data_IF_546001384384
#
_entry.id   IF_546001384384
#
_cell.length_a   1.000
_cell.length_b   1.000
_cell.length_c   1.000
_cell.angle_alpha   90.00
_cell.angle_beta   90.00
_cell.angle_gamma   90.00
#
_symmetry.space_group_name_H-M   'P 1'
#
loop_
_entity.id
_entity.type
_entity.pdbx_description
1 polymer ?
#
# COMPACT_ATOMS: atom_id res chain seq x y z
N UNK A 1 -18.82 -5.37 14.48
CA UNK A 1 -17.85 -4.70 15.57
C UNK A 1 -16.78 -4.23 14.99
N UNK A 2 -15.53 -3.52 15.18
CA UNK A 2 -14.43 -4.04 14.84
C UNK A 2 -13.79 -5.02 15.87
N UNK A 3 -12.60 -5.48 15.44
CA UNK A 3 -11.80 -6.48 16.11
C UNK A 3 -10.20 -6.24 16.17
N UNK A 4 -9.94 -5.85 17.38
CA UNK A 4 -8.37 -4.91 17.88
C UNK A 4 -7.62 -6.43 18.36
N UNK A 5 -6.68 -6.46 18.18
CA UNK A 5 -5.63 -7.73 18.77
C UNK A 5 -4.28 -7.70 18.61
N UNK A 6 -3.80 -7.57 19.27
CA UNK A 6 -1.59 -7.72 19.70
C UNK A 6 -1.13 -8.63 18.74
N UNK A 7 -0.34 -8.41 18.23
CA UNK A 7 0.40 -9.25 17.09
C UNK A 7 2.27 -9.45 17.46
N UNK A 8 2.74 -8.04 18.21
CA UNK A 8 4.17 -8.04 18.82
C UNK A 8 4.38 -7.33 20.46
N UNK A 9 4.88 -7.48 21.45
CA UNK A 9 4.97 -6.53 22.97
C UNK A 9 5.99 -5.77 22.86
N UNK A 10 5.63 -5.00 21.72
CA UNK A 10 6.27 -3.74 21.50
C UNK A 10 5.45 -2.27 21.69
N UNK A 11 5.69 -1.09 21.93
CA UNK A 11 4.81 -0.14 21.46
C UNK A 11 5.16 0.05 20.31
N UNK A 12 4.25 0.99 19.67
CA UNK A 12 4.10 1.24 18.33
C UNK A 12 5.16 3.00 18.30
N UNK A 13 5.15 3.02 17.14
CA UNK A 13 6.18 4.84 16.65
C UNK A 13 5.64 5.47 15.65
N UNK A 14 5.93 6.74 15.93
CA UNK A 14 5.18 7.55 15.00
C UNK A 14 5.57 7.45 13.74
N UNK A 15 4.50 8.27 13.05
CA UNK A 15 4.71 8.28 11.70
C UNK A 15 4.84 9.72 11.11
N UNK A 16 6.34 9.43 11.02
CA UNK A 16 6.98 10.88 10.30
C UNK A 16 6.79 11.33 8.48
N UNK A 17 6.10 10.52 7.88
CA UNK A 17 5.66 11.02 6.83
C UNK A 17 4.92 11.94 6.58
N UNK A 18 5.62 12.51 5.74
CA UNK A 18 4.83 14.16 5.95
C UNK A 18 2.83 14.48 5.31
N UNK A 19 2.59 15.08 5.08
CA UNK A 19 0.94 14.90 5.14
C UNK A 19 0.54 16.01 4.15
N UNK A 20 -0.05 15.21 3.00
CA UNK A 20 -0.64 16.89 1.77
C UNK A 20 -2.43 17.20 2.18
N UNK A 21 -1.48 18.36 2.08
CA UNK A 21 -2.94 19.86 2.24
C UNK A 21 -4.09 19.62 1.32
N UNK A 22 -3.65 18.74 0.42
CA UNK A 22 -4.89 18.95 -1.00
C UNK A 22 -5.33 17.55 -1.77
N UNK A 23 -6.36 17.44 -2.67
CA UNK A 23 -6.84 16.24 -3.65
C UNK A 23 -5.73 16.66 -4.70
N UNK A 24 -4.96 17.97 -4.95
CA UNK A 24 -4.51 18.50 -6.36
C UNK A 24 -2.68 17.77 -6.33
N UNK A 25 -2.31 17.84 -4.94
CA UNK A 25 -0.88 17.50 -3.72
C UNK A 25 -0.65 15.82 -3.91
N UNK A 26 -2.26 15.46 -3.28
CA UNK A 26 -2.44 13.76 -2.97
C UNK A 26 -2.44 13.02 -4.67
N UNK A 27 -2.64 13.72 -5.77
CA UNK A 27 -2.86 13.18 -7.26
C UNK A 27 -1.04 13.52 -7.60
N UNK A 28 -0.63 14.43 -7.23
CA UNK A 28 0.44 14.93 -7.81
C UNK A 28 1.70 13.78 -7.31
N UNK A 29 1.69 13.58 -6.00
CA UNK A 29 2.67 12.63 -5.30
C UNK A 29 2.43 11.48 -5.58
N UNK A 30 1.09 10.87 -5.72
CA UNK A 30 0.20 9.45 -5.74
C UNK A 30 0.62 9.01 -7.05
N UNK A 31 0.50 9.68 -8.13
CA UNK A 31 0.35 9.72 -9.19
C UNK A 31 1.07 10.43 -10.29
N UNK A 32 2.17 10.67 -10.04
CA UNK A 32 2.63 12.28 -10.99
C UNK A 32 2.69 12.01 -12.83
N UNK A 33 2.51 10.85 -13.23
CA UNK A 33 1.87 11.14 -14.58
C UNK A 33 0.79 10.86 -14.88
N UNK A 34 -0.50 10.80 -14.23
CA UNK A 34 -1.68 11.10 -14.23
C UNK A 34 -1.83 12.57 -14.20
N UNK A 35 -1.09 13.15 -13.11
CA UNK A 35 -0.96 14.04 -12.55
C UNK A 35 -0.59 15.38 -13.73
N UNK A 36 0.64 15.31 -14.95
CA UNK A 36 0.48 15.89 -15.87
C UNK A 36 -0.35 15.80 -16.86
N UNK A 37 -1.51 15.40 -17.20
CA UNK A 37 -2.74 15.10 -17.48
C UNK A 37 -3.93 16.23 -17.31
N UNK A 38 -4.26 16.22 -15.84
CA UNK A 38 -4.96 17.03 -14.79
C UNK A 38 -4.41 18.15 -15.55
N UNK A 39 -5.42 19.13 -15.76
CA UNK A 39 -5.68 20.22 -16.97
C UNK A 39 -6.65 20.91 -14.91
N UNK A 40 -7.70 20.35 -14.37
CA UNK A 40 -8.62 20.60 -13.09
C UNK A 40 -9.02 19.49 -12.70
N UNK A 41 -9.04 19.59 -11.11
CA UNK A 41 -9.89 18.16 -10.42
C UNK A 41 -10.96 18.63 -10.77
N UNK A 42 -12.05 17.51 -10.93
CA UNK A 42 -13.45 17.96 -11.15
C UNK A 42 -14.56 17.68 -10.08
N UNK A 43 -14.41 16.31 -9.62
CA UNK A 43 -14.45 15.83 -8.49
C UNK A 43 -13.48 14.76 -7.71
N UNK A 44 -14.11 14.83 -6.56
CA UNK A 44 -13.26 14.11 -5.63
C UNK A 44 -14.24 13.20 -4.45
N UNK A 45 -13.20 12.20 -3.53
CA UNK A 45 -14.31 11.69 -2.10
C UNK A 45 -13.19 12.39 -0.99
N UNK A 46 -12.25 12.66 -1.64
CA UNK A 46 -11.31 13.45 -0.61
C UNK A 46 -11.84 14.84 -0.71
N UNK A 47 -12.10 15.30 0.73
CA UNK A 47 -13.28 16.77 0.89
C UNK A 47 -11.81 17.58 1.21
N UNK A 48 -11.84 18.99 1.56
CA UNK A 48 -11.15 19.89 2.39
C UNK A 48 -11.01 19.43 3.80
N UNK A 49 -12.23 19.20 4.47
CA UNK A 49 -12.06 18.96 5.40
C UNK A 49 -11.10 17.56 5.88
N UNK A 50 -11.08 16.40 5.20
CA UNK A 50 -10.61 15.17 5.22
C UNK A 50 -9.17 15.36 5.65
N UNK A 51 -8.44 16.52 5.01
CA UNK A 51 -7.12 16.46 4.84
C UNK A 51 -6.67 17.70 6.53
N UNK A 52 -7.68 18.27 6.61
CA UNK A 52 -7.65 19.02 7.95
C UNK A 52 -7.93 18.23 8.91
N UNK A 53 -8.28 17.73 9.29
CA UNK A 53 -8.91 16.67 10.05
C UNK A 53 -8.20 15.20 10.22
N UNK A 54 -7.49 14.39 9.41
CA UNK A 54 -6.47 13.48 9.04
C UNK A 54 -5.37 13.83 8.70
N UNK A 55 -4.42 13.35 9.36
CA UNK A 55 -2.96 12.99 8.41
C UNK A 55 -2.71 12.17 7.58
N UNK A 56 -2.55 12.75 5.90
CA UNK A 56 -2.63 11.67 5.23
C UNK A 56 -1.40 12.12 4.04
N UNK A 57 -0.89 10.97 4.33
CA UNK A 57 0.74 10.92 3.47
C UNK A 57 -0.18 10.09 2.08
N UNK A 58 0.40 10.51 1.25
CA UNK A 58 0.54 9.97 -0.49
C UNK A 58 1.09 8.93 -0.62
N UNK A 59 0.60 7.41 -1.17
CA UNK A 59 1.53 6.60 -1.29
C UNK A 59 0.90 5.92 -2.87
N UNK A 60 1.75 5.43 -3.82
CA UNK A 60 0.92 4.59 -5.00
C UNK A 60 0.42 3.53 -4.67
N UNK A 61 0.72 2.62 -4.15
CA UNK A 61 -0.19 1.56 -3.30
C UNK A 61 -1.06 1.91 -1.79
N UNK A 62 -1.46 2.80 -1.28
CA UNK A 62 -2.00 2.50 -0.40
C UNK A 62 -2.44 1.39 1.41
N UNK A 63 -2.86 0.33 0.23
CA UNK A 63 -2.85 -0.79 1.04
C UNK A 63 -1.40 -1.23 1.22
N UNK A 64 -0.89 -1.85 0.24
CA UNK A 64 0.23 -2.45 -0.27
C UNK A 64 1.51 -2.07 0.95
N UNK A 65 1.42 -0.63 1.17
CA UNK A 65 2.24 0.41 1.72
C UNK A 65 2.40 0.32 3.38
N UNK A 66 0.08 0.69 3.48
CA UNK A 66 0.21 0.41 5.21
C UNK A 66 0.59 -0.83 5.70
N UNK A 67 0.49 -1.45 4.89
CA UNK A 67 0.72 -3.06 5.91
C UNK A 67 2.42 -3.27 5.74
N UNK A 68 3.31 -3.12 4.81
CA UNK A 68 4.57 -2.84 4.72
C UNK A 68 5.19 -1.67 6.03
N UNK A 69 4.62 -0.73 6.27
CA UNK A 69 5.24 0.28 7.07
C UNK A 69 4.56 -0.01 8.42
N UNK A 70 3.36 -0.32 8.58
CA UNK A 70 3.07 -1.20 9.77
C UNK A 70 3.80 -1.78 10.57
N UNK A 71 4.59 -3.09 9.53
CA UNK A 71 5.29 -4.20 9.78
C UNK A 71 6.77 -3.44 10.29
N UNK A 72 7.40 -2.70 9.21
CA UNK A 72 8.79 -2.64 9.17
C UNK A 72 8.95 -1.10 10.18
N UNK A 73 8.17 -0.54 10.31
CA UNK A 73 8.11 0.94 11.19
C UNK A 73 7.36 1.02 12.36
N UNK A 74 6.51 -0.68 12.47
CA UNK A 74 5.96 -0.85 14.08
C UNK A 74 4.86 0.23 14.13
N UNK A 75 4.02 0.45 13.03
CA UNK A 75 2.62 0.97 13.28
C UNK A 75 1.31 0.51 13.77
N UNK A 76 0.50 0.46 14.09
CA UNK A 76 -0.87 -0.09 14.60
C UNK A 76 -1.46 -0.05 13.10
N UNK A 77 -1.86 -0.81 12.46
CA UNK A 77 -2.54 -1.43 10.99
C UNK A 77 -3.83 -1.07 11.02
N UNK A 78 -4.73 -0.57 11.02
CA UNK A 78 -6.33 -0.81 10.63
C UNK A 78 -6.27 -1.12 9.20
N UNK A 79 -7.41 -2.37 8.69
CA UNK A 79 -7.59 -2.53 7.73
C UNK A 79 -9.61 -2.63 7.82
N UNK A 80 -10.05 -2.39 6.71
CA UNK A 80 -11.22 -2.22 5.99
C UNK A 80 -11.52 -3.58 4.96
N UNK A 81 -12.85 -4.24 5.08
CA UNK A 81 -12.99 -5.00 3.73
C UNK A 81 -12.43 -5.04 2.63
N UNK A 82 -12.80 -3.40 1.92
CA UNK A 82 -13.26 -2.87 1.28
C UNK A 82 -11.62 -2.81 0.64
N UNK A 83 -10.74 -2.43 1.67
CA UNK A 83 -9.33 -1.91 1.73
C UNK A 83 -8.55 -2.77 0.82
N UNK A 84 -8.85 -4.75 1.47
CA UNK A 84 -8.73 -5.68 0.71
C UNK A 84 -9.41 -6.12 -0.78
N UNK A 85 -10.57 -5.88 -0.40
CA UNK A 85 -11.82 -6.34 -1.78
C UNK A 85 -11.28 -4.80 -3.22
N UNK A 86 -10.75 -4.07 -2.91
CA UNK A 86 -10.21 -3.14 -4.07
C UNK A 86 -9.09 -3.63 -4.30
N UNK A 87 -8.01 -3.84 -3.45
CA UNK A 87 -6.86 -4.49 -3.71
C UNK A 87 -6.58 -5.28 -4.43
N UNK A 88 -7.84 -6.36 -4.44
CA UNK A 88 -8.20 -7.57 -5.00
C UNK A 88 -8.39 -7.24 -6.62
N UNK A 89 -10.03 -6.07 -6.65
CA UNK A 89 -10.11 -5.53 -7.96
C UNK A 89 -9.15 -4.71 -8.52
N UNK A 90 -7.95 -4.11 -8.12
CA UNK A 90 -6.87 -3.18 -8.93
C UNK A 90 -6.14 -4.42 -9.30
N UNK A 91 -6.00 -5.25 -9.02
CA UNK A 91 -4.96 -6.46 -9.42
C UNK A 91 -6.04 -6.95 -10.65
N UNK A 92 -7.10 -7.30 -10.51
CA UNK A 92 -8.13 -8.16 -11.46
C UNK A 92 -8.37 -7.47 -13.07
N UNK A 93 -8.00 -5.80 -12.61
CA UNK A 93 -8.14 -4.84 -13.52
C UNK A 93 -7.22 -5.01 -14.48
N UNK A 94 -5.35 -5.02 -14.01
CA UNK A 94 -4.36 -5.52 -15.12
C UNK A 94 -4.68 -6.96 -15.64
N UNK A 95 -5.07 -7.80 -15.19
CA UNK A 95 -5.67 -8.92 -16.13
C UNK A 95 -7.26 -8.75 -16.54
N UNK A 96 -7.62 -7.96 -16.51
CA UNK A 96 -8.54 -8.11 -17.19
C UNK A 96 -8.60 -7.10 -18.57
N UNK A 97 -8.10 -6.25 -18.57
CA UNK A 97 -7.66 -4.91 -19.62
C UNK A 97 -6.27 -5.53 -20.13
N UNK A 98 -5.62 -6.87 -19.92
CA UNK A 98 -4.60 -7.71 -20.60
C UNK A 98 -5.10 -8.44 -21.79
N UNK A 99 -6.09 -9.21 -20.98
CA UNK A 99 -6.83 -10.19 -22.12
C UNK A 99 -8.69 -9.66 -22.06
N UNK A 100 -8.81 -8.57 -22.26
CA UNK A 100 -10.12 -7.68 -22.48
C UNK A 100 -10.95 -8.81 -24.04
N UNK A 101 -9.99 -8.93 -25.03
CA UNK A 101 -10.76 -9.78 -26.06
C UNK A 101 -11.04 -10.86 -25.75
N UNK A 102 -10.53 -11.87 -25.17
CA UNK A 102 -10.46 -13.47 -25.18
C UNK A 102 -11.93 -13.72 -24.04
N UNK A 103 -11.64 -12.54 -22.82
CA UNK A 103 -13.11 -11.99 -21.91
C UNK A 103 -13.97 -11.58 -22.27
N UNK A 104 -14.25 -11.33 -23.49
CA UNK A 104 -15.54 -10.09 -23.81
C UNK A 104 -16.91 -10.58 -23.60
N UNK A 105 -16.60 -12.29 -24.32
CA UNK A 105 -17.96 -12.88 -24.22
C UNK A 105 -18.17 -13.33 -22.68
N UNK A 106 -17.49 -13.21 -21.64
CA UNK A 106 -17.66 -13.39 -20.50
C UNK A 106 -18.35 -11.70 -19.77
N UNK A 107 -18.47 -11.04 -20.12
CA UNK A 107 -18.71 -9.90 -19.23
C UNK A 107 -19.41 -8.87 -20.48
N UNK A 108 -19.81 -9.25 -21.59
CA UNK A 108 -20.56 -8.21 -22.28
C UNK A 108 -21.34 -9.15 -23.45
N UNK A 109 -22.50 -8.83 -23.44
CA UNK A 109 -22.93 -9.20 -24.83
C UNK A 109 -23.12 -8.62 -26.27
N UNK A 110 -22.25 -7.29 -26.12
CA UNK A 110 -22.26 -7.08 -26.90
C UNK A 110 -20.78 -6.35 -27.64
N UNK A 111 -20.67 -5.63 -29.37
CA UNK A 111 -19.51 -5.52 -29.10
C UNK A 111 -19.24 -3.43 -28.82
N UNK A 112 -18.35 -3.47 -28.82
CA UNK A 112 -18.34 -1.71 -28.03
C UNK A 112 -18.29 -1.93 -26.56
N UNK A 113 -18.75 -0.42 -26.17
CA UNK A 113 -19.14 0.14 -24.74
C UNK A 113 -20.32 0.40 -24.50
N UNK A 114 -20.54 0.58 -23.30
CA UNK A 114 -21.89 1.24 -22.82
C UNK A 114 -21.56 1.96 -21.46
N UNK A 115 -22.84 2.76 -21.06
CA UNK A 115 -22.71 3.76 -19.74
C UNK A 115 -23.76 4.12 -18.85
N UNK A 116 -23.11 3.68 -17.16
CA UNK A 116 -24.16 4.15 -16.12
C UNK A 116 -23.87 4.81 -14.62
N UNK A 117 -24.69 4.92 -13.77
CA UNK A 117 -24.25 6.16 -12.77
C UNK A 117 -25.29 5.47 -11.37
N UNK A 118 -25.03 6.15 -10.12
CA UNK A 118 -25.65 6.71 -8.49
C UNK A 118 -24.74 6.38 -7.08
N UNK A 119 -24.74 6.98 -6.24
CA UNK A 119 -24.04 7.40 -5.08
C UNK A 119 -24.80 7.56 -3.63
N UNK A 120 -23.51 6.95 -2.48
CA UNK A 120 -23.99 7.74 -1.31
C UNK A 120 -23.75 7.18 0.30
N UNK A 121 -23.63 7.75 1.52
CA UNK A 121 -22.21 7.21 2.45
C UNK A 121 -22.30 7.06 3.99
N UNK A 122 -21.59 6.35 5.02
CA UNK A 122 -21.78 6.42 6.45
C UNK A 122 -19.93 6.08 7.12
N UNK A 123 -20.02 5.98 8.10
CA UNK A 123 -18.84 5.57 9.49
C UNK A 123 -19.46 5.26 10.91
N UNK A 124 -18.38 5.04 11.77
CA UNK A 124 -17.48 4.88 12.94
C UNK A 124 -17.04 3.63 13.72
N UNK A 125 -16.56 3.64 15.18
CA UNK A 125 -15.17 3.65 15.69
C UNK A 125 -14.76 2.52 17.07
N UNK A 126 -14.06 2.41 17.71
CA UNK A 126 -12.61 3.30 18.42
C UNK A 126 -12.00 2.10 19.86
N UNK A 127 -10.72 2.48 20.61
CA UNK A 127 -10.75 2.07 21.61
C UNK A 127 -9.93 0.19 22.08
N UNK A 128 -9.73 -0.13 23.33
CA UNK A 128 -8.81 0.74 24.61
C UNK A 128 -7.64 -0.78 24.78
N UNK A 129 -6.57 -0.67 25.87
CA UNK A 129 -5.75 -1.32 26.17
C UNK A 129 -4.86 -1.29 27.55
N UNK A 130 -4.47 -1.86 28.27
CA UNK A 130 -3.65 -1.91 29.77
C UNK A 130 -2.12 -2.65 30.01
N UNK A 131 -1.83 -3.77 29.71
CA UNK A 131 -0.78 -4.81 30.08
C UNK A 131 0.33 -4.95 29.15
N UNK A 132 1.49 -4.03 29.23
CA UNK A 132 2.52 -4.43 29.13
C UNK A 132 3.74 -5.34 29.37
N UNK A 133 3.88 -4.39 30.95
CA UNK A 133 5.03 -4.80 31.33
C UNK A 133 5.28 -5.86 31.82
N UNK A 134 4.27 -6.73 31.74
CA UNK A 134 4.26 -8.16 33.02
C UNK A 134 5.10 -9.43 31.71
N UNK A 135 4.70 -9.12 30.64
CA UNK A 135 4.99 -10.32 29.67
C UNK A 135 6.38 -10.65 29.70
N UNK A 136 7.50 -9.46 29.45
CA UNK A 136 8.80 -9.97 29.16
C UNK A 136 9.47 -10.93 29.87
N UNK A 137 9.38 -10.98 31.01
CA UNK A 137 9.94 -11.65 32.27
C UNK A 137 9.71 -13.29 31.88
N UNK A 138 8.62 -13.61 32.01
CA UNK A 138 8.08 -14.81 31.59
C UNK A 138 8.66 -16.10 30.20
N UNK A 139 10.00 -15.08 29.56
CA UNK A 139 10.24 -15.94 28.45
C UNK A 139 11.52 -17.03 29.10
N UNK A 140 12.20 -16.09 29.81
CA UNK A 140 13.75 -16.75 29.99
C UNK A 140 13.71 -18.22 30.59
N UNK A 141 12.79 -18.35 31.30
CA UNK A 141 12.71 -19.32 32.83
C UNK A 141 12.03 -20.69 32.23
N UNK A 142 11.21 -20.24 30.84
CA UNK A 142 10.61 -21.80 29.87
C UNK A 142 11.88 -22.20 29.37
N UNK A 143 13.52 -22.55 29.31
CA UNK A 143 14.00 -22.77 28.83
C UNK A 143 15.25 -23.37 29.51
N UNK A 144 15.25 -23.64 30.60
CA UNK A 144 16.23 -24.06 31.37
C UNK A 144 15.83 -25.54 31.98
N UNK A 145 16.97 -26.82 32.48
CA UNK A 145 16.14 -27.70 32.63
C UNK A 145 15.75 -27.99 33.98
N UNK A 146 15.69 -26.74 34.83
CA UNK A 146 15.12 -26.51 36.15
C UNK A 146 14.11 -25.72 35.94
N UNK A 147 12.73 -25.61 36.36
CA UNK A 147 11.96 -25.02 36.13
C UNK A 147 11.21 -23.89 36.93
N UNK A 148 11.70 -24.77 38.30
CA UNK A 148 11.74 -23.67 39.74
C UNK A 148 13.01 -22.42 39.50
N UNK A 149 14.22 -22.60 38.82
CA UNK A 149 15.36 -21.27 38.58
C UNK A 149 14.81 -20.52 37.85
N UNK A 150 13.78 -19.75 37.56
CA UNK A 150 13.53 -19.06 37.23
C UNK A 150 12.96 -18.19 38.65
N UNK A 151 12.28 -18.56 39.01
CA UNK A 151 11.65 -18.20 40.42
C UNK A 151 12.54 -18.09 41.28
N UNK A 152 13.72 -18.65 41.60
CA UNK A 152 14.64 -18.65 42.30
C UNK A 152 15.63 -17.27 42.11
N UNK A 153 15.87 -16.92 40.74
CA UNK A 153 16.88 -15.59 40.50
C UNK A 153 15.53 -14.58 40.67
N UNK A 154 14.63 -14.70 40.35
CA UNK A 154 14.23 -13.20 40.33
C UNK A 154 13.65 -12.44 41.89
N UNK A 155 13.91 -11.73 42.74
CA UNK A 155 14.29 -11.03 43.74
C UNK A 155 12.75 -10.97 44.08
N UNK A 156 12.21 -11.42 45.82
CA UNK A 156 11.17 -10.99 46.16
C UNK A 156 11.08 -10.68 47.70
N UNK A 157 12.02 -9.95 47.95
CA UNK A 157 12.36 -9.23 49.47
C UNK A 157 11.12 -8.01 49.78
N UNK A 158 11.10 -7.84 50.57
CA UNK A 158 9.87 -6.67 51.20
C UNK A 158 10.03 -5.07 51.06
N UNK A 159 11.70 -4.99 50.17
CA UNK A 159 11.93 -3.66 49.44
C UNK A 159 12.56 -4.08 47.88
N UNK A 160 11.61 -5.10 47.20
CA UNK A 160 11.83 -5.13 45.70
C UNK A 160 10.95 -4.62 45.07
N UNK A 161 11.94 -3.74 44.70
CA UNK A 161 10.78 -3.18 43.00
C UNK A 161 11.13 -3.54 41.52
N UNK A 162 10.54 -2.89 41.06
CA UNK A 162 10.02 -3.64 39.27
C UNK A 162 11.70 -3.49 38.63
N UNK A 163 12.24 -2.20 38.83
CA UNK A 163 14.07 -2.33 38.71
C UNK A 163 14.55 -2.69 39.13
N UNK A 164 14.32 -3.43 40.28
CA UNK A 164 15.61 -5.07 40.90
C UNK A 164 15.09 -5.98 39.96
N UNK A 165 13.82 -5.94 40.12
CA UNK A 165 13.56 -7.54 39.51
C UNK A 165 13.82 -7.51 37.32
N UNK A 166 14.01 -6.61 36.81
CA UNK A 166 14.72 -5.88 35.36
C UNK A 166 15.96 -6.58 35.76
N UNK A 167 16.95 -5.84 36.72
CA UNK A 167 18.57 -5.79 37.02
C UNK A 167 18.43 -7.38 37.18
N UNK A 168 17.71 -8.23 38.11
CA UNK A 168 18.26 -9.62 38.31
C UNK A 168 18.18 -10.70 36.90
N UNK A 169 16.95 -9.74 35.72
CA UNK A 169 16.43 -10.66 34.82
C UNK A 169 17.64 -10.55 33.76
N UNK A 170 18.51 -9.31 34.05
CA UNK A 170 19.96 -9.41 33.29
C UNK A 170 20.95 -9.91 33.75
N UNK A 171 20.75 -9.71 34.84
CA UNK A 171 22.07 -10.60 35.58
C UNK A 171 21.77 -11.87 35.31
N UNK A 172 21.16 -12.96 34.97
CA UNK A 172 20.34 -13.93 34.84
C UNK A 172 21.08 -14.20 32.98
N UNK A 173 20.70 -13.07 32.23
CA UNK A 173 21.00 -13.74 30.79
C UNK A 173 22.36 -13.55 30.79
N UNK A 174 23.14 -12.41 31.67
CA UNK A 174 24.56 -12.72 31.79
C UNK A 174 25.47 -13.79 32.42
N UNK A 175 24.60 -14.27 33.01
CA UNK A 175 25.21 -15.95 33.61
C UNK A 175 25.47 -16.96 32.50
N UNK A 176 23.87 -16.57 31.91
CA UNK A 176 23.77 -17.62 30.95
C UNK A 176 24.16 -17.64 29.75
N UNK A 177 25.50 -16.50 29.48
CA UNK A 177 25.62 -16.22 28.26
C UNK A 177 26.46 -17.43 27.58
N UNK A 178 27.11 -18.49 28.16
CA UNK A 178 27.96 -19.80 27.77
C UNK A 178 27.47 -20.96 26.77
N UNK A 179 25.85 -20.58 27.12
CA UNK A 179 24.69 -21.48 26.56
C UNK A 179 23.90 -21.13 25.75
N UNK A 180 23.85 -20.18 26.18
CA UNK A 180 22.69 -19.40 24.91
C UNK A 180 23.60 -17.79 24.53
N UNK A 181 23.35 -17.80 22.84
CA UNK A 181 23.77 -16.53 21.98
C UNK A 181 22.35 -15.55 22.26
N UNK A 182 22.91 -14.32 22.77
CA UNK A 182 21.69 -13.35 22.96
C UNK A 182 21.85 -12.55 21.81
N UNK A 183 21.16 -12.12 20.92
CA UNK A 183 21.32 -11.56 19.28
C UNK A 183 20.24 -10.72 19.62
N UNK A 184 19.97 -9.15 20.02
CA UNK A 184 18.85 -8.19 19.12
C UNK A 184 19.50 -8.03 18.17
N UNK A 185 18.22 -8.45 17.15
CA UNK A 185 17.88 -7.96 16.22
C UNK A 185 17.12 -6.89 16.44
N UNK A 186 17.01 -5.69 15.02
CA UNK A 186 15.91 -4.49 15.17
C UNK A 186 14.88 -5.47 14.94
N UNK A 187 13.58 -5.41 15.69
CA UNK A 187 12.47 -6.10 15.57
C UNK A 187 11.88 -5.67 14.11
N UNK A 188 11.15 -6.98 13.34
CA UNK A 188 10.34 -5.86 13.03
C UNK A 188 8.76 -6.55 12.93
N UNK A 189 7.09 -6.25 13.02
CA UNK A 189 6.07 -6.57 13.72
C UNK A 189 5.14 -5.69 14.01
N UNK A 190 4.05 -5.72 13.57
CA UNK A 190 2.52 -4.70 13.82
C UNK A 190 2.47 -5.02 15.31
N UNK A 191 2.10 -3.90 15.92
CA UNK A 191 2.20 -3.83 17.62
C UNK A 191 0.32 -4.54 17.59
N UNK A 192 -0.41 -3.53 16.90
CA UNK A 192 -1.61 -4.33 17.13
C UNK A 192 -2.66 -4.22 15.37
N UNK A 193 -3.11 -5.58 15.41
CA UNK A 193 -4.03 -4.75 13.89
C UNK A 193 -5.57 -4.71 14.61
N UNK A 194 -6.23 -3.74 13.95
CA UNK A 194 -7.54 -3.84 13.64
C UNK A 194 -8.10 -4.31 12.49
N UNK A 195 -9.16 -5.35 12.66
CA UNK A 195 -9.60 -5.76 11.29
C UNK A 195 -11.38 -4.56 11.50
N UNK A 196 -11.90 -4.34 10.44
CA UNK A 196 -13.20 -3.80 10.57
C UNK A 196 -14.04 -4.66 9.49
N UNK A 197 -15.84 -3.64 10.05
CA UNK A 197 -16.53 -4.90 9.53
C UNK A 197 -17.08 -6.09 10.46
N UNK A 198 -17.96 -7.31 9.52
CA UNK A 198 -18.34 -8.18 10.96
C UNK A 198 -17.56 -9.62 9.74
N UNK A 199 -17.29 -10.11 10.42
CA UNK A 199 -17.12 -11.67 9.90
C UNK A 199 -17.71 -11.90 8.74
N UNK A 200 -19.21 -12.19 8.35
CA UNK A 200 -19.61 -11.93 7.21
C UNK A 200 -19.59 -11.18 6.05
N UNK A 201 -18.51 -10.19 6.69
CA UNK A 201 -18.05 -9.44 5.10
C UNK A 201 -16.62 -10.29 4.67
N UNK A 202 -16.24 -10.55 5.32
CA UNK A 202 -15.31 -11.33 5.55
C UNK A 202 -14.98 -12.33 4.51
N UNK A 203 -16.34 -13.36 5.07
CA UNK A 203 -16.60 -14.54 4.49
C UNK A 203 -17.21 -14.21 3.07
N UNK A 204 -17.77 -12.97 2.75
CA UNK A 204 -18.32 -12.43 1.65
C UNK A 204 -17.09 -11.98 0.49
N UNK A 205 -16.10 -11.38 1.41
CA UNK A 205 -15.05 -11.26 0.48
C UNK A 205 -14.60 -12.83 -0.54
N UNK A 206 -14.30 -13.71 0.90
CA UNK A 206 -14.03 -15.44 0.77
C UNK A 206 -14.93 -16.12 -0.52
N UNK A 207 -16.12 -16.10 -0.44
CA UNK A 207 -16.56 -16.41 -1.32
C UNK A 207 -17.25 -15.59 -3.11
N UNK A 208 -16.59 -14.79 -2.60
CA UNK A 208 -16.36 -13.85 -3.74
C UNK A 208 -14.92 -14.90 -5.08
N UNK A 209 -14.20 -15.07 -4.22
CA UNK A 209 -13.18 -15.52 -5.16
C UNK A 209 -13.56 -16.84 -6.06
N UNK A 210 -14.49 -17.57 -5.50
CA UNK A 210 -14.97 -18.56 -6.29
C UNK A 210 -15.47 -18.62 -7.71
N UNK A 211 -15.27 -17.09 -7.84
CA UNK A 211 -15.81 -16.47 -10.03
C UNK A 211 -14.55 -16.22 -10.01
N UNK A 212 -13.61 -16.32 -9.68
CA UNK A 212 -12.17 -15.84 -10.36
C UNK A 212 -11.47 -16.73 -11.10
N UNK A 213 -11.98 -18.02 -10.59
CA UNK A 213 -11.65 -19.61 -11.56
C UNK A 213 -12.08 -19.47 -12.75
N UNK A 214 -13.14 -18.62 -12.85
CA UNK A 214 -14.36 -18.25 -14.51
C UNK A 214 -13.76 -17.85 -15.41
N UNK A 215 -12.67 -16.94 -14.78
CA UNK A 215 -12.06 -16.05 -15.92
C UNK A 215 -10.80 -16.80 -16.06
N UNK A 216 -10.11 -18.22 -16.01
CA UNK A 216 -9.14 -19.02 -16.19
C UNK A 216 -8.43 -19.31 -15.12
N UNK A 217 -7.13 -19.80 -16.14
CA UNK A 217 -6.13 -20.27 -14.97
C UNK A 217 -5.14 -19.19 -14.25
N UNK A 218 -4.67 -17.78 -14.57
CA UNK A 218 -3.85 -17.18 -13.80
C UNK A 218 -4.96 -16.26 -12.49
N UNK A 219 -6.15 -16.19 -13.05
CA UNK A 219 -7.12 -15.65 -12.20
C UNK A 219 -7.39 -16.78 -11.07
N UNK A 220 -7.67 -17.85 -11.24
CA UNK A 220 -7.71 -19.20 -10.10
C UNK A 220 -6.73 -19.50 -9.51
N UNK A 221 -5.25 -18.88 -10.02
CA UNK A 221 -3.95 -18.95 -9.24
C UNK A 221 -3.80 -18.13 -8.55
N UNK A 222 -4.44 -16.85 -8.71
CA UNK A 222 -4.63 -15.44 -7.87
C UNK A 222 -5.50 -16.32 -6.71
N UNK A 223 -7.05 -17.03 -6.72
CA UNK A 223 -7.96 -17.28 -6.01
C UNK A 223 -7.38 -17.81 -4.39
N UNK A 224 -6.45 -18.99 -5.74
CA UNK A 224 -5.70 -19.98 -4.75
C UNK A 224 -5.00 -19.37 -3.12
N UNK A 225 -3.98 -18.15 -3.81
CA UNK A 225 -3.29 -17.26 -2.75
C UNK A 225 -3.78 -16.29 -1.42
N UNK A 226 -5.28 -15.93 -2.58
CA UNK A 226 -5.99 -15.53 -1.37
C UNK A 226 -6.62 -16.08 -0.27
N UNK A 227 -7.08 -17.33 -0.39
CA UNK A 227 -8.01 -18.06 0.49
C UNK A 227 -7.78 -18.04 2.12
N UNK A 228 -6.33 -18.63 1.75
CA UNK A 228 -5.68 -18.55 3.18
C UNK A 228 -6.10 -17.24 3.72
N UNK A 229 -5.42 -16.19 3.36
CA UNK A 229 -5.28 -14.72 3.73
C UNK A 229 -6.19 -14.55 3.98
N UNK A 230 -7.59 -14.52 3.72
CA UNK A 230 -8.67 -14.38 3.91
C UNK A 230 -9.44 -15.66 5.03
N UNK A 231 -8.98 -16.74 4.95
CA UNK A 231 -9.31 -17.29 6.42
C UNK A 231 -8.46 -17.62 7.71
N UNK A 232 -7.53 -16.82 7.88
CA UNK A 232 -6.72 -16.25 8.22
C UNK A 232 -6.89 -14.96 9.23
N UNK A 233 -7.87 -13.80 7.50
CA UNK A 233 -8.73 -12.90 8.60
C UNK A 233 -9.71 -12.93 9.16
N UNK A 234 -10.58 -14.06 8.65
CA UNK A 234 -11.66 -14.67 9.43
C UNK A 234 -11.51 -15.20 10.93
N UNK A 235 -10.18 -16.17 10.90
CA UNK A 235 -10.06 -16.86 12.28
C UNK A 235 -9.19 -15.67 13.27
N UNK A 236 -8.73 -14.28 12.76
CA UNK A 236 -8.63 -13.33 13.56
C UNK A 236 -9.54 -12.34 14.01
N UNK A 237 -10.62 -12.31 13.29
CA UNK A 237 -11.73 -12.28 13.94
C UNK A 237 -12.72 -12.96 15.14
N UNK A 238 -12.90 -14.24 14.74
CA UNK A 238 -12.97 -15.17 15.65
C UNK A 238 -12.28 -15.69 16.95
N UNK A 239 -10.99 -15.62 16.55
CA UNK A 239 -10.30 -16.06 17.66
C UNK A 239 -8.90 -15.13 17.85
N UNK A 240 -8.81 -14.22 18.24
CA UNK A 240 -8.12 -12.48 18.00
C UNK A 240 -6.68 -12.99 19.16
N UNK A 241 -6.85 -14.12 20.16
CA UNK A 241 -5.38 -14.60 20.98
C UNK A 241 -5.00 -16.13 19.94
N UNK A 242 -5.52 -16.05 19.26
CA UNK A 242 -5.41 -17.63 18.74
C UNK A 242 -3.17 -17.59 17.99
N UNK A 243 -2.94 -18.85 18.53
CA UNK A 243 -1.25 -18.15 17.71
C UNK A 243 -1.06 -18.73 16.36
N UNK A 244 -1.84 -18.75 15.56
CA UNK A 244 -1.88 -19.04 14.04
C UNK A 244 -2.07 -17.11 13.72
N UNK A 245 -3.13 -16.44 14.18
CA UNK A 245 -3.49 -15.09 14.17
C UNK A 245 -2.17 -14.56 14.45
N UNK A 246 -1.40 -14.87 15.33
CA UNK A 246 -0.15 -13.88 15.70
C UNK A 246 0.73 -14.58 14.95
N UNK A 247 0.79 -15.53 14.38
CA UNK A 247 2.05 -16.27 13.17
C UNK A 247 1.38 -15.97 12.21
N UNK A 248 0.56 -15.61 11.63
CA UNK A 248 -0.31 -15.10 10.53
C UNK A 248 0.36 -13.70 9.73
N UNK A 249 -0.09 -12.99 11.22
CA UNK A 249 0.17 -11.44 11.10
C UNK A 249 1.91 -11.01 10.85
N UNK A 250 2.37 -12.10 12.05
CA UNK A 250 3.89 -11.81 11.62
C UNK A 250 4.73 -11.71 10.58
N UNK A 251 3.92 -12.86 9.40
CA UNK A 251 4.28 -13.03 8.09
C UNK A 251 3.61 -12.39 6.83
N UNK A 252 3.29 -11.02 7.23
CA UNK A 252 2.27 -9.79 6.62
C UNK A 252 3.96 -9.72 5.29
N UNK A 253 4.68 -9.31 5.81
CA UNK A 253 5.76 -8.50 4.74
C UNK A 253 6.99 -8.82 5.23
N UNK A 254 8.20 -8.64 4.16
CA UNK A 254 9.88 -8.57 5.43
C UNK A 254 10.53 -7.75 3.88
N UNK A 255 11.21 -7.02 4.82
CA UNK A 255 11.99 -6.38 3.94
C UNK A 255 13.14 -6.71 3.27
N UNK A 256 13.78 -7.54 2.49
CA UNK A 256 14.94 -8.20 1.93
C UNK A 256 15.99 -7.33 1.81
N UNK A 257 16.85 -7.06 2.31
CA UNK A 257 18.15 -6.47 2.03
C UNK A 257 18.87 -7.09 0.84
N UNK A 258 19.75 -6.73 -0.13
CA UNK A 258 20.50 -7.02 -1.15
C UNK A 258 22.16 -6.51 -1.38
N UNK A 259 23.06 -7.59 -1.28
CA UNK A 259 24.70 -6.62 -1.15
C UNK A 259 24.51 -5.72 -2.68
N UNK A 260 23.43 -6.31 -3.83
CA UNK A 260 24.19 -5.19 -4.94
C UNK A 260 22.98 -5.21 -5.49
N UNK A 261 22.47 -4.17 -6.05
CA UNK A 261 20.78 -4.03 -6.87
C UNK A 261 19.51 -3.75 -5.58
N UNK A 262 18.35 -3.86 -6.54
CA UNK A 262 17.60 -3.37 -5.29
C UNK A 262 16.73 -4.56 -4.62
N UNK A 263 16.45 -4.01 -3.18
CA UNK A 263 15.52 -4.40 -2.23
C UNK A 263 14.15 -4.98 -2.79
N UNK A 264 13.86 -6.25 -1.93
CA UNK A 264 12.37 -6.82 -2.21
C UNK A 264 11.68 -6.77 -1.39
N UNK A 265 10.68 -6.90 -1.46
CA UNK A 265 9.36 -7.64 0.02
C UNK A 265 8.79 -9.15 -0.28
N UNK A 266 9.06 -9.60 1.07
CA UNK A 266 8.33 -11.00 1.08
C UNK A 266 7.38 -11.26 1.81
N UNK A 267 6.34 -12.35 2.14
CA UNK A 267 5.59 -12.33 3.05
C UNK A 267 4.10 -12.39 2.34
N UNK A 268 3.10 -12.81 3.29
CA UNK A 268 1.78 -13.22 1.81
C UNK A 268 1.19 -11.66 1.68
N UNK A 269 1.25 -10.25 1.62
CA UNK A 269 1.14 -9.38 1.52
C UNK A 269 1.24 -9.06 0.09
N UNK A 270 2.60 -9.82 -0.72
CA UNK A 270 3.29 -9.67 -2.34
C UNK A 270 1.66 -10.77 -3.20
N UNK A 271 0.82 -10.95 -2.62
CA UNK A 271 -0.08 -11.66 -3.16
C UNK A 271 -1.55 -10.41 -4.21
N UNK A 272 -1.05 -9.23 -3.39
CA UNK A 272 -2.11 -8.04 -4.04
C UNK A 272 -0.45 -7.28 -4.65
N UNK A 273 -0.05 -7.75 -5.58
CA UNK A 273 0.82 -7.48 -6.57
C UNK A 273 1.41 -8.71 -6.74
N UNK A 274 0.23 -9.66 -7.35
CA UNK A 274 0.38 -10.69 -8.34
C UNK A 274 0.66 -10.35 -9.67
N UNK A 275 -0.07 -9.62 -10.31
CA UNK A 275 0.34 -9.31 -11.91
C UNK A 275 1.41 -7.64 -11.66
N UNK A 276 1.55 -7.85 -13.37
CA UNK A 276 2.54 -6.01 -13.23
C UNK A 276 1.30 -5.53 -14.32
N UNK A 277 1.73 -3.96 -14.45
CA UNK A 277 1.09 -3.25 -14.96
C UNK A 277 0.69 -3.45 -16.43
N UNK A 278 0.79 -4.64 -16.92
CA UNK A 278 0.86 -5.24 -18.12
C UNK A 278 -0.37 -6.36 -17.87
N UNK A 279 -0.36 -6.80 -16.70
CA UNK A 279 -1.49 -7.88 -16.73
C UNK A 279 -0.75 -9.31 -16.47
N UNK A 280 0.43 -9.02 -16.81
CA UNK A 280 1.47 -10.66 -16.65
C UNK A 280 1.97 -11.05 -15.03
N UNK A 281 1.67 -12.28 -14.81
CA UNK A 281 2.09 -13.05 -13.27
C UNK A 281 3.47 -13.02 -13.41
N UNK A 282 3.70 -12.28 -11.99
CA UNK A 282 5.05 -12.69 -11.81
C UNK A 282 5.05 -13.93 -10.89
N UNK A 283 6.81 -14.56 -11.08
CA UNK A 283 6.47 -15.64 -10.43
C UNK A 283 6.95 -15.69 -9.02
N UNK A 284 6.25 -16.99 -8.32
CA UNK A 284 6.28 -16.97 -6.96
C UNK A 284 7.50 -18.15 -6.31
N UNK A 285 7.97 -17.57 -5.34
CA UNK A 285 8.83 -18.18 -5.02
C UNK A 285 9.03 -18.93 -3.48
N UNK A 286 9.60 -20.43 -3.36
CA UNK A 286 9.62 -21.33 -2.12
C UNK A 286 9.95 -20.78 -0.68
N UNK A 287 10.76 -19.60 -0.95
CA UNK A 287 10.83 -18.38 0.07
C UNK A 287 9.78 -17.89 0.88
N UNK A 288 8.52 -18.16 0.78
CA UNK A 288 7.50 -17.43 0.88
C UNK A 288 6.47 -17.84 0.72
N UNK A 289 6.06 -18.33 2.17
CA UNK A 289 5.22 -19.50 1.95
C UNK A 289 4.04 -19.44 3.69
N UNK A 290 2.74 -19.34 3.01
CA UNK A 290 1.98 -19.36 4.30
C UNK A 290 0.52 -21.05 3.82
N UNK A 291 0.56 -21.70 4.67
CA UNK A 291 0.11 -23.11 4.49
C UNK A 291 0.02 -24.06 3.26
N UNK A 292 1.28 -24.01 2.87
CA UNK A 292 1.44 -24.51 1.27
C UNK A 292 1.60 -23.81 0.25
N UNK A 293 0.80 -22.82 0.22
CA UNK A 293 0.43 -21.86 -0.76
C UNK A 293 1.88 -21.35 -1.00
N UNK A 294 2.78 -21.05 -1.83
CA UNK A 294 3.82 -20.04 -2.28
C UNK A 294 3.36 -18.48 -2.85
N UNK A 295 4.06 -17.73 -2.52
CA UNK A 295 3.88 -16.01 -2.62
C UNK A 295 5.11 -15.49 -3.50
N UNK A 296 4.97 -14.36 -4.06
CA UNK A 296 5.70 -14.03 -5.03
C UNK A 296 6.85 -12.93 -4.10
N UNK A 297 7.57 -13.11 -5.21
CA UNK A 297 8.65 -11.85 -4.16
C UNK A 297 9.20 -10.78 -5.18
N UNK A 298 8.57 -9.51 -4.62
CA UNK A 298 8.30 -8.05 -5.53
C UNK A 298 9.18 -7.65 -5.02
N UNK A 299 10.35 -6.41 -5.91
CA UNK A 299 11.18 -5.43 -5.91
C UNK A 299 10.30 -4.30 -5.59
N UNK A 300 11.05 -3.37 -4.83
CA UNK A 300 10.61 -2.59 -4.16
C UNK A 300 10.38 -1.00 -4.99
N UNK A 301 10.77 -1.49 -6.27
CA UNK A 301 10.28 -0.56 -7.17
C UNK A 301 9.38 -1.43 -8.50
N UNK A 302 8.68 -2.41 -7.92
CA UNK A 302 7.85 -3.37 -9.10
C UNK A 302 6.41 -3.86 -7.82
N UNK A 303 6.46 -3.03 -6.97
CA UNK A 303 5.00 -2.88 -6.51
C UNK A 303 4.41 -2.20 -7.12
N UNK A 304 3.18 -2.67 -7.77
CA UNK A 304 1.95 -2.34 -8.74
C UNK A 304 1.22 -1.37 -7.93
N UNK A 305 0.66 0.39 -8.64
CA UNK A 305 -0.17 0.80 -8.44
C UNK A 305 -1.11 0.41 -7.77
N UNK A 306 -1.78 1.07 -6.99
CA UNK A 306 -2.96 0.13 -5.93
C UNK A 306 -4.50 0.90 -6.72
N UNK A 307 -4.07 1.77 -8.01
CA UNK A 307 -5.44 2.42 -8.11
C UNK A 307 -5.49 2.00 -9.87
N UNK A 308 -6.94 2.02 -9.99
CA UNK A 308 -7.40 1.32 -11.75
C UNK A 308 -7.57 3.20 -11.96
N UNK A 309 -8.23 3.14 -13.43
CA UNK A 309 -8.82 5.07 -14.16
C UNK A 309 -9.10 4.38 -15.46
N UNK A 310 -10.03 5.20 -15.72
CA UNK A 310 -11.25 5.05 -16.93
C UNK A 310 -11.24 6.50 -17.34
N UNK A 311 -11.49 6.71 -18.46
CA UNK A 311 -11.85 7.77 -19.25
C UNK A 311 -12.98 7.94 -19.36
N UNK A 312 -14.02 9.15 -19.39
CA UNK A 312 -15.29 9.42 -19.01
C UNK A 312 -15.59 10.94 -19.85
N UNK A 313 -16.58 10.59 -20.18
CA UNK A 313 -17.06 12.30 -21.38
C UNK A 313 -18.05 12.54 -20.39
N UNK A 314 -17.99 13.87 -19.81
CA UNK A 314 -19.31 14.68 -19.06
C UNK A 314 -19.69 15.67 -19.89
N UNK A 315 -21.05 15.59 -20.34
CA UNK A 315 -21.55 16.36 -21.10
C UNK A 315 -22.29 17.48 -20.06
N UNK A 316 -21.80 18.62 -20.15
CA UNK A 316 -21.96 19.89 -19.66
C UNK A 316 -23.01 20.55 -20.63
N UNK A 317 -24.14 20.39 -20.43
CA UNK A 317 -25.27 21.18 -21.38
C UNK A 317 -24.55 21.01 -22.55
N UNK A 318 -24.28 20.31 -23.39
CA UNK A 318 -23.74 20.31 -25.12
C UNK A 318 -22.43 20.09 -24.88
N UNK A 319 -21.51 20.52 -24.20
CA UNK A 319 -20.16 20.74 -24.18
C UNK A 319 -19.45 19.30 -23.39
N UNK A 320 -18.36 18.57 -24.04
CA UNK A 320 -18.14 17.49 -24.08
C UNK A 320 -17.08 17.61 -23.50
N UNK A 321 -16.60 17.25 -21.98
CA UNK A 321 -15.57 17.70 -21.53
C UNK A 321 -14.72 16.34 -20.99
N UNK A 322 -13.39 16.26 -21.62
CA UNK A 322 -12.44 14.68 -21.67
C UNK A 322 -12.13 14.89 -20.02
N UNK A 323 -12.31 13.54 -19.89
CA UNK A 323 -11.93 13.80 -18.15
C UNK A 323 -11.44 12.56 -17.98
N UNK A 324 -10.87 11.96 -16.85
CA UNK A 324 -10.65 10.73 -16.65
C UNK A 324 -10.92 10.83 -14.49
N UNK A 325 -11.64 8.88 -14.64
CA UNK A 325 -11.83 9.29 -13.18
C UNK A 325 -10.67 7.99 -13.15
N UNK A 326 -10.32 8.22 -11.36
CA UNK A 326 -9.24 7.09 -11.01
C UNK A 326 -10.10 7.13 -9.32
N UNK A 327 -9.67 5.59 -9.41
CA UNK A 327 -10.31 4.80 -7.67
C UNK A 327 -9.38 4.24 -7.56
N UNK A 328 -9.20 3.33 -6.66
CA UNK A 328 -8.68 3.20 -5.38
C UNK A 328 -7.89 3.53 -4.44
N UNK A 329 -6.57 3.17 -3.89
CA UNK A 329 -6.05 2.97 -2.58
C UNK A 329 -5.17 4.24 -3.02
N UNK A 330 -5.18 5.41 -2.63
CA UNK A 330 -4.34 6.58 -2.61
C UNK A 330 -3.26 7.03 -2.08
N UNK A 331 -3.30 6.28 -0.63
CA UNK A 331 -2.46 6.78 0.40
C UNK A 331 -2.03 6.06 1.53
N UNK A 332 -2.04 6.60 2.76
CA UNK A 332 -2.10 6.03 4.34
C UNK A 332 -2.39 7.67 4.64
N UNK A 333 -3.39 7.07 5.68
CA UNK A 333 -3.92 7.99 6.91
C UNK A 333 -3.41 7.54 7.87
N UNK A 334 -2.91 8.63 8.68
CA UNK A 334 -2.05 8.08 9.61
C UNK A 334 -3.36 8.69 11.26
N UNK A 335 -3.31 7.65 12.36
CA UNK A 335 -3.78 8.74 13.08
C UNK A 335 -3.21 8.38 14.71
N UNK A 336 -3.83 8.95 15.86
CA UNK A 336 -3.41 8.50 17.20
C UNK A 336 -4.07 7.45 17.80
N UNK A 337 -3.80 5.69 18.00
CA UNK A 337 -4.49 5.03 18.52
C UNK A 337 -4.03 5.33 19.84
N UNK A 338 -4.66 5.14 20.82
CA UNK A 338 -4.56 5.59 22.37
C UNK A 338 -4.76 3.75 22.52
N UNK A 339 -4.06 3.24 22.93
CA UNK A 339 -4.12 2.03 23.60
C UNK A 339 -3.77 2.50 24.83
N UNK A 340 -5.21 2.68 25.54
CA UNK A 340 -5.08 3.60 26.66
C UNK A 340 -4.55 3.31 27.66
N UNK A 341 -2.76 2.69 28.29
CA UNK A 341 -2.69 1.98 29.27
C UNK A 341 -2.98 2.99 30.69
N UNK A 342 -4.31 2.34 31.35
CA UNK A 342 -4.21 3.22 32.55
C UNK A 342 -3.00 3.22 33.59
N UNK A 343 -2.27 4.16 33.25
CA UNK A 343 -0.80 4.55 34.17
C UNK A 343 -0.59 5.86 34.40
N UNK A 344 -1.00 6.73 34.91
CA UNK A 344 -0.89 8.34 34.86
C UNK A 344 0.54 8.61 35.20
N UNK A 345 1.18 9.58 33.98
CA UNK A 345 2.38 10.11 34.00
C UNK A 345 3.61 10.14 32.91
N UNK A 346 2.98 10.64 32.00
CA UNK A 346 3.72 11.42 30.56
C UNK A 346 2.99 12.88 30.31
N UNK A 347 3.51 13.95 30.55
CA UNK A 347 3.04 15.33 29.67
C UNK A 347 4.01 15.85 28.96
N UNK A 348 4.38 15.10 27.90
CA UNK A 348 4.88 15.70 26.11
C UNK A 348 3.39 15.57 25.44
N UNK A 349 3.35 17.23 25.08
CA UNK A 349 2.09 17.41 23.97
C UNK A 349 2.06 17.49 22.37
N UNK A 350 2.36 16.20 22.12
CA UNK A 350 1.92 15.87 20.56
C UNK A 350 0.99 14.69 20.75
N UNK A 351 0.11 14.54 19.71
CA UNK A 351 -0.54 13.38 19.25
C UNK A 351 0.37 12.42 18.31
N UNK A 352 0.81 11.68 18.99
CA UNK A 352 2.09 10.80 18.29
C UNK A 352 1.48 10.10 17.27
N UNK A 353 1.27 10.20 15.49
CA UNK A 353 0.30 9.62 14.81
C UNK A 353 1.04 8.15 15.36
N UNK A 354 0.70 6.95 15.65
CA UNK A 354 1.03 5.82 15.71
C UNK A 354 0.36 4.21 15.03
N UNK A 355 -1.20 4.91 14.60
CA UNK A 355 -1.54 4.19 13.87
C UNK A 355 -1.70 4.38 12.03
N UNK A 356 -1.59 3.53 11.15
CA UNK A 356 -1.70 3.61 9.65
C UNK A 356 -3.05 2.80 9.09
N UNK A 357 -3.39 3.37 8.10
CA UNK A 357 -4.75 2.67 7.55
C UNK A 357 -4.50 2.76 5.99
N UNK A 358 -5.11 2.03 5.34
CA UNK A 358 -5.12 2.62 3.76
C UNK A 358 -6.53 3.63 3.07
N UNK A 359 -5.80 4.61 2.62
CA UNK A 359 -6.79 5.52 2.27
C UNK A 359 -6.99 5.00 1.17
N UNK A 360 -8.29 4.88 1.02
CA UNK A 360 -9.25 4.15 -0.27
C UNK A 360 -10.31 5.72 -0.75
N UNK A 361 -10.21 5.82 -2.08
CA UNK A 361 -10.69 6.59 -2.26
C UNK A 361 -11.14 6.84 -3.89
N UNK A 362 -11.77 7.80 -4.01
CA UNK A 362 -12.19 8.32 -5.61
C UNK A 362 -11.79 9.68 -6.37
N UNK A 363 -10.84 9.89 -7.18
CA UNK A 363 -10.99 11.50 -7.80
C UNK A 363 -11.18 11.42 -9.75
N UNK A 364 -11.71 12.72 -9.81
CA UNK A 364 -11.56 12.73 -11.11
C UNK A 364 -11.38 14.48 -11.90
N UNK A 365 -10.85 14.49 -12.65
CA UNK A 365 -10.09 15.34 -13.48
C UNK A 365 -10.29 15.26 -14.63
N UNK A 366 -10.09 16.81 -15.30
CA UNK A 366 -9.90 17.12 -16.73
C UNK A 366 -8.85 16.80 -17.80
N UNK A 367 -8.85 16.00 -18.37
CA UNK A 367 -7.61 16.24 -19.69
C UNK A 367 -7.80 16.72 -20.50
N UNK A 368 -6.36 16.91 -21.54
CA UNK A 368 -6.48 16.95 -22.81
C UNK A 368 -7.10 16.07 -23.60
N UNK A 369 -7.79 16.55 -24.06
CA UNK A 369 -8.71 15.89 -25.38
C UNK A 369 -7.47 15.11 -26.44
N UNK A 370 -8.16 13.13 -26.12
CA UNK A 370 -7.03 12.42 -26.75
C UNK A 370 -6.38 12.85 -28.41
N UNK A 371 -7.52 13.57 -29.06
CA UNK A 371 -7.65 13.97 -30.54
C UNK A 371 -6.60 15.47 -30.52
N UNK A 372 -6.84 16.32 -29.28
CA UNK A 372 -5.78 17.28 -28.60
C UNK A 372 -4.42 16.90 -28.67
N UNK A 373 -4.12 15.62 -28.42
CA UNK A 373 -2.76 15.33 -27.68
C UNK A 373 -2.19 14.60 -29.00
N UNK A 374 -3.50 13.62 -30.11
CA UNK A 374 -2.71 13.22 -31.19
C UNK A 374 -2.59 14.57 -32.25
N UNK A 375 -3.17 15.78 -32.22
CA UNK A 375 -2.82 16.94 -32.90
C UNK A 375 -1.52 17.46 -32.57
N UNK A 376 -1.31 17.83 -31.26
CA UNK A 376 0.07 18.05 -30.71
C UNK A 376 1.19 17.06 -30.94
N UNK A 377 0.91 15.19 -31.06
CA UNK A 377 1.75 14.87 -31.09
C UNK A 377 2.23 15.06 -32.53
N UNK A 378 1.18 15.08 -34.08
CA UNK A 378 1.39 15.41 -35.25
C UNK A 378 2.60 16.42 -35.43
N UNK A 379 1.94 17.87 -34.61
CA UNK A 379 3.00 19.12 -34.97
C UNK A 379 3.79 18.71 -34.80
N UNK A 380 4.37 18.07 -33.22
CA UNK A 380 5.74 18.27 -32.83
C UNK A 380 6.27 16.77 -33.94
N UNK A 381 5.70 16.01 -34.11
CA UNK A 381 6.50 15.19 -35.25
C UNK A 381 6.99 15.51 -36.75
N UNK A 382 6.25 17.02 -37.08
CA UNK A 382 6.25 17.78 -38.42
C UNK A 382 6.96 18.79 -38.13
N UNK A 383 7.19 19.23 -36.85
CA UNK A 383 8.41 20.22 -36.45
C UNK A 383 9.67 19.67 -36.58
N UNK A 384 9.26 18.30 -35.75
CA UNK A 384 11.55 17.62 -35.48
C UNK A 384 11.80 17.15 -37.31
N UNK A 385 10.52 16.75 -38.03
CA UNK A 385 11.15 16.68 -39.39
C UNK A 385 11.74 17.72 -40.51
N UNK A 386 11.08 19.09 -39.71
CA UNK A 386 11.69 20.00 -40.63
C UNK A 386 12.54 20.50 -39.89
N UNK A 387 13.04 20.22 -38.64
CA UNK A 387 14.41 20.39 -37.88
C UNK A 387 15.20 19.79 -38.63
N UNK A 388 15.61 18.26 -38.98
CA UNK A 388 15.92 17.53 -39.65
C UNK A 388 16.62 18.09 -41.07
N UNK A 389 15.22 18.04 -41.96
CA UNK A 389 15.47 18.72 -43.00
C UNK A 389 16.63 20.19 -43.38
N UNK A 390 15.85 20.81 -42.10
CA UNK A 390 17.22 22.31 -42.04
C UNK A 390 18.29 21.74 -41.70
N UNK A 391 18.50 20.66 -41.17
CA UNK A 391 20.17 20.57 -40.69
C UNK A 391 20.65 19.49 -42.12
N UNK A 392 19.60 19.06 -42.67
CA UNK A 392 20.05 18.42 -43.94
C UNK A 392 20.78 19.48 -44.90
N UNK A 393 19.88 20.35 -44.78
CA UNK A 393 20.53 21.69 -45.75
C UNK A 393 21.87 21.96 -45.35
N UNK A 394 22.41 21.43 -44.13
CA UNK A 394 23.87 22.64 -43.93
C UNK A 394 24.87 21.20 -43.88
N UNK A 395 24.53 20.02 -44.75
CA UNK A 395 26.03 19.45 -44.96
C UNK A 395 26.89 19.81 -46.14
N UNK A 396 27.06 21.21 -46.91
CA UNK A 396 27.50 21.91 -47.79
C UNK A 396 28.72 22.14 -46.99
N UNK A 397 30.23 22.33 -47.60
CA UNK A 397 31.51 22.24 -47.18
C UNK A 397 31.69 22.81 -46.07
N UNK A 398 31.28 24.20 -44.99
CA UNK A 398 31.62 24.20 -44.58
C UNK A 398 30.70 24.19 -43.23
N UNK A 399 29.88 23.72 -43.14
CA UNK A 399 29.35 22.53 -41.70
C UNK A 399 28.42 23.83 -40.58
N UNK A 400 28.65 25.00 -40.85
CA UNK A 400 27.93 26.11 -39.93
C UNK A 400 26.53 26.57 -40.63
N UNK A 401 25.21 26.37 -39.65
CA UNK A 401 24.14 26.96 -40.14
C UNK A 401 23.93 28.28 -40.47
N UNK A 402 23.81 29.00 -41.62
CA UNK A 402 23.77 30.19 -42.18
C UNK A 402 22.94 31.00 -41.49
N UNK A 403 22.84 31.97 -41.38
CA UNK A 403 21.94 33.25 -40.76
C UNK A 403 20.02 32.80 -40.93
N UNK A 404 19.63 32.49 -41.55
CA UNK A 404 18.49 32.26 -42.32
C UNK A 404 18.27 30.65 -41.11
N UNK A 405 18.96 29.74 -41.75
CA UNK A 405 18.67 28.37 -41.54
C UNK A 405 18.75 28.53 -39.84
N UNK A 406 20.07 29.36 -38.87
CA UNK A 406 19.73 29.81 -37.59
C UNK A 406 18.49 30.39 -37.26
N UNK A 407 17.97 31.66 -37.65
CA UNK A 407 16.85 32.08 -37.58
C UNK A 407 15.31 30.71 -37.31
N UNK A 408 15.27 29.80 -38.44
CA UNK A 408 14.46 29.45 -39.11
C UNK A 408 14.36 28.07 -37.76
N UNK A 409 15.71 27.77 -36.93
CA UNK A 409 15.82 26.97 -36.15
C UNK A 409 15.80 27.29 -34.60
N UNK A 410 15.60 28.19 -34.57
CA UNK A 410 14.80 29.35 -33.37
C UNK A 410 13.61 29.01 -32.94
N UNK A 411 12.87 29.37 -34.78
CA UNK A 411 11.69 29.54 -34.76
C UNK A 411 10.97 28.31 -34.27
N UNK A 412 11.47 27.00 -34.92
CA UNK A 412 11.04 25.60 -34.67
C UNK A 412 11.33 25.42 -33.30
N UNK A 413 12.48 25.86 -32.29
CA UNK A 413 12.90 25.17 -31.15
C UNK A 413 11.86 25.89 -30.38
N UNK A 414 11.51 27.21 -30.54
CA UNK A 414 10.51 28.09 -30.33
C UNK A 414 9.25 27.62 -29.88
N UNK A 415 8.12 27.00 -31.56
CA UNK A 415 7.30 26.39 -31.06
C UNK A 415 7.15 24.93 -31.01
N UNK A 416 8.89 24.65 -30.49
CA UNK A 416 8.47 23.06 -30.30
C UNK A 416 8.09 23.50 -28.16
N UNK A 417 9.18 24.44 -27.81
CA UNK A 417 8.79 24.82 -26.52
C UNK A 417 7.09 24.38 -26.17
N UNK A 418 6.81 25.69 -26.78
CA UNK A 418 5.19 25.98 -27.19
C UNK A 418 4.32 24.98 -27.34
N UNK A 419 4.82 23.69 -27.24
CA UNK A 419 3.76 22.46 -27.07
C UNK A 419 4.13 21.35 -26.28
N UNK A 420 5.10 21.91 -25.45
CA UNK A 420 5.52 21.15 -24.04
C UNK A 420 4.62 21.46 -22.67
#
# INVERSE_FOLDING_TARGET
>A
MPVTFSVVDHPAKGWETPKVETTKQLLMETSPREYRRCLRIIGSSFSPSLFQNNHISPSENGFVWSAYHAYSGHHHLTIRPEDVWFAILTQLTFFINANAEELRSFFVSHDGQKELEVIEVGTLDSVDIGALAQRLAGLVSKNVKDPELGDWVMPNFSTTTDTDRVVASVLFMGAMQKYFSFAMSMTCGIPSVTLMGEISDWQAILARLDRLDQLGKEPAEFAEMLKPILEHMILSLEKPDDANVIRFWNTIATRNSRSSGTPYITGWITAFCFWDDKGRAKKRHVKSVLDGVMYPSVSIDRVTVGVASVPVKINDNGNIISSKMVAGSFGIQASTMTQDRTSPGSSSSVSELNSVQPLSGWLMYEEEAMEAIEARAQKRKALYAELAEVRKLSSEPNGFLNAEQRQKTGLIMEKLRALN
#
